data_IF_297024476064
#
_entry.id   IF_297024476064
#
_cell.length_a   1.000
_cell.length_b   1.000
_cell.length_c   1.000
_cell.angle_alpha   90.00
_cell.angle_beta   90.00
_cell.angle_gamma   90.00
#
_symmetry.space_group_name_H-M   'P 1'
#
loop_
_entity.id
_entity.type
_entity.pdbx_description
1 polymer ?
#
# COMPACT_ATOMS: atom_id res chain seq x y z
N UNK A 1 4.18 24.13 -17.43
CA UNK A 1 4.67 22.89 -16.66
C UNK A 1 4.93 21.28 -17.35
N UNK A 2 5.56 20.86 -16.95
CA UNK A 2 5.74 19.36 -17.36
C UNK A 2 5.02 18.63 -16.76
N UNK A 3 4.34 18.28 -17.66
CA UNK A 3 3.28 16.66 -17.40
C UNK A 3 4.43 15.24 -16.94
N UNK A 4 4.69 15.20 -15.06
CA UNK A 4 5.49 14.11 -14.36
C UNK A 4 4.23 13.19 -14.95
N UNK A 5 4.68 12.50 -15.53
CA UNK A 5 5.17 10.77 -15.68
C UNK A 5 5.64 10.22 -15.02
N UNK A 6 4.76 9.09 -14.44
CA UNK A 6 5.51 8.52 -12.88
C UNK A 6 5.11 7.21 -13.71
N UNK A 7 6.07 6.75 -13.14
CA UNK A 7 6.15 4.84 -13.05
C UNK A 7 6.11 4.54 -11.72
N UNK A 8 4.98 3.52 -12.06
CA UNK A 8 4.72 2.52 -10.77
C UNK A 8 5.26 1.00 -11.00
N UNK A 9 5.98 0.51 -9.44
CA UNK A 9 6.53 -0.46 -9.58
C UNK A 9 6.03 -1.10 -8.40
N UNK A 10 5.29 -2.40 -8.55
CA UNK A 10 4.81 -3.14 -7.46
C UNK A 10 5.63 -3.98 -7.19
N UNK A 11 6.05 -4.39 -5.35
CA UNK A 11 6.58 -5.13 -4.95
C UNK A 11 5.97 -6.69 -4.21
N UNK A 12 5.21 -7.56 -4.67
CA UNK A 12 4.78 -8.63 -4.12
C UNK A 12 5.79 -8.82 -3.35
N UNK A 13 5.59 -9.48 -1.77
CA UNK A 13 6.04 -10.73 -0.64
C UNK A 13 5.55 -11.66 -0.74
N UNK A 14 6.21 -12.54 -0.32
CA UNK A 14 6.01 -14.02 0.17
C UNK A 14 4.64 -14.62 -1.12
N UNK A 15 3.84 -14.19 -1.72
CA UNK A 15 2.84 -15.04 -2.66
C UNK A 15 2.55 -13.89 -3.82
N UNK A 16 1.94 -14.61 -4.67
CA UNK A 16 1.28 -13.66 -5.98
C UNK A 16 -0.34 -13.43 -5.22
N UNK A 17 -0.62 -12.22 -5.86
CA UNK A 17 -1.90 -11.67 -5.28
C UNK A 17 -2.96 -11.50 -7.07
N UNK A 18 -4.15 -12.03 -6.68
CA UNK A 18 -4.76 -11.88 -7.72
C UNK A 18 -4.79 -10.37 -8.24
N UNK A 19 -5.72 -9.65 -6.98
CA UNK A 19 -5.67 -8.30 -7.16
C UNK A 19 -4.49 -7.07 -7.77
N UNK A 20 -3.68 -8.00 -8.16
CA UNK A 20 -2.59 -6.98 -8.65
C UNK A 20 -2.92 -6.19 -9.96
N UNK A 21 -3.61 -6.97 -10.99
CA UNK A 21 -3.54 -6.69 -12.03
C UNK A 21 -4.86 -5.37 -12.39
N UNK A 22 -5.68 -5.36 -11.29
CA UNK A 22 -6.65 -4.51 -11.03
C UNK A 22 -5.94 -3.05 -10.52
N UNK A 23 -4.59 -2.84 -9.99
CA UNK A 23 -4.47 -1.95 -9.25
C UNK A 23 -3.71 -1.62 -10.20
N UNK A 24 -2.95 -2.28 -11.42
CA UNK A 24 -2.21 -1.59 -12.04
C UNK A 24 -3.37 -0.90 -13.31
N UNK A 25 -4.36 -1.54 -13.76
CA UNK A 25 -5.66 -1.02 -14.21
C UNK A 25 -6.05 0.16 -13.67
N UNK A 26 -6.32 0.33 -12.34
CA UNK A 26 -6.92 1.31 -11.74
C UNK A 26 -5.83 2.20 -11.64
N UNK A 27 -4.38 2.35 -11.59
CA UNK A 27 -3.46 3.20 -11.31
C UNK A 27 -2.89 3.96 -12.83
N UNK A 28 -3.26 3.00 -13.75
CA UNK A 28 -3.12 4.07 -14.83
C UNK A 28 -4.45 5.06 -15.17
N UNK A 29 -5.80 4.46 -15.10
CA UNK A 29 -7.17 5.41 -14.90
C UNK A 29 -7.06 6.24 -14.30
N UNK A 30 -6.69 6.28 -12.83
CA UNK A 30 -6.84 7.35 -12.06
C UNK A 30 -5.65 8.42 -11.85
N UNK A 31 -4.60 7.87 -12.02
CA UNK A 31 -3.52 9.10 -11.52
C UNK A 31 -2.55 9.05 -12.93
N UNK A 32 -3.12 9.04 -14.14
CA UNK A 32 -2.05 8.77 -15.28
C UNK A 32 -0.62 7.99 -14.93
N UNK A 33 -0.26 7.00 -14.68
CA UNK A 33 0.74 5.94 -14.79
C UNK A 33 1.36 5.77 -15.72
N UNK A 34 1.84 5.81 -16.26
CA UNK A 34 2.27 5.65 -17.65
C UNK A 34 2.97 4.38 -17.96
N UNK A 35 3.77 3.60 -16.98
CA UNK A 35 4.35 2.43 -17.00
C UNK A 35 4.20 1.63 -15.60
N UNK A 36 3.80 0.46 -14.99
CA UNK A 36 3.75 -0.31 -14.83
C UNK A 36 4.55 -1.34 -14.75
N UNK A 37 5.10 -1.52 -13.58
CA UNK A 37 6.14 -3.32 -13.73
C UNK A 37 6.03 -3.98 -12.48
N UNK A 38 5.25 -5.33 -12.57
CA UNK A 38 5.61 -6.46 -11.53
C UNK A 38 6.77 -6.90 -11.21
N UNK A 39 7.32 -6.94 -10.58
CA UNK A 39 8.41 -7.26 -9.68
C UNK A 39 7.96 -8.88 -9.39
N UNK A 40 9.37 -9.80 -9.48
CA UNK A 40 9.22 -11.02 -9.28
C UNK A 40 8.84 -11.08 -7.32
N UNK A 41 8.00 -11.74 -6.77
CA UNK A 41 7.84 -12.18 -5.50
C UNK A 41 8.76 -12.36 -4.88
N UNK A 42 9.26 -11.60 -3.48
CA UNK A 42 10.25 -12.07 -2.64
C UNK A 42 9.98 -12.12 -1.70
N UNK A 43 11.32 -12.67 -0.64
CA UNK A 43 11.19 -13.29 0.80
C UNK A 43 11.78 -12.20 1.68
N UNK A 44 11.32 -11.74 2.56
CA UNK A 44 11.88 -10.29 3.32
C UNK A 44 13.18 -11.63 4.05
N UNK A 45 13.98 -10.89 4.98
CA UNK A 45 15.02 -11.60 5.65
C UNK A 45 14.50 -12.29 6.74
N UNK A 46 14.62 -12.95 7.38
CA UNK A 46 14.10 -14.24 8.80
C UNK A 46 14.07 -13.78 9.55
N UNK A 47 15.89 -12.81 9.71
CA UNK A 47 16.09 -12.31 10.80
C UNK A 47 14.83 -10.74 10.83
N UNK A 48 14.34 -10.14 10.06
CA UNK A 48 13.45 -8.95 10.05
C UNK A 48 11.93 -9.46 10.84
N UNK A 49 12.14 -10.89 11.00
CA UNK A 49 10.20 -11.64 11.46
C UNK A 49 10.67 -11.18 12.75
N UNK A 50 10.00 -10.70 13.58
CA UNK A 50 9.53 -10.82 15.18
C UNK A 50 8.76 -12.29 15.21
N UNK A 51 8.83 -13.01 16.05
CA UNK A 51 8.20 -14.30 16.89
C UNK A 51 7.73 -13.45 18.04
N UNK A 52 6.70 -13.85 18.69
CA UNK A 52 6.01 -13.35 19.77
C UNK A 52 7.11 -13.69 20.94
N UNK A 53 7.92 -12.83 22.13
CA UNK A 53 8.55 -13.49 22.83
C UNK A 53 8.25 -14.11 24.05
N UNK A 54 6.91 -13.51 24.36
CA UNK A 54 6.24 -14.16 25.64
C UNK A 54 4.76 -15.31 25.18
N UNK A 55 4.81 -15.75 26.41
CA UNK A 55 4.11 -16.68 26.30
C UNK A 55 2.41 -16.10 26.27
N UNK A 56 2.17 -15.17 26.82
CA UNK A 56 1.27 -14.22 26.71
C UNK A 56 0.77 -13.98 25.34
N UNK A 57 2.11 -13.19 24.86
CA UNK A 57 1.97 -12.66 23.10
C UNK A 57 1.51 -13.81 22.26
N UNK A 58 2.27 -14.93 22.53
CA UNK A 58 1.70 -16.24 22.02
C UNK A 58 0.20 -16.51 21.94
N UNK A 59 -0.63 -16.39 23.06
CA UNK A 59 -1.83 -16.70 22.73
C UNK A 59 -2.77 -15.82 22.13
N UNK A 60 -2.27 -14.94 22.62
CA UNK A 60 -3.35 -13.57 22.18
C UNK A 60 -3.03 -13.35 20.29
N UNK A 61 -1.35 -13.47 20.01
CA UNK A 61 -1.14 -13.37 18.75
C UNK A 61 -0.69 -14.43 17.42
N UNK A 62 -1.75 -15.35 18.36
CA UNK A 62 -1.46 -16.81 17.37
C UNK A 62 -0.50 -17.36 16.30
N UNK A 63 1.18 -17.07 16.04
CA UNK A 63 1.80 -17.49 15.00
C UNK A 63 2.06 -16.56 14.12
N UNK A 64 1.54 -15.13 14.36
CA UNK A 64 1.97 -14.29 13.61
C UNK A 64 3.23 -13.60 13.44
N UNK A 65 3.74 -13.99 12.26
CA UNK A 65 5.08 -13.00 11.72
C UNK A 65 4.69 -11.28 12.19
N UNK A 66 5.73 -10.66 12.73
CA UNK A 66 5.51 -9.01 12.33
C UNK A 66 6.53 -8.50 12.28
N UNK A 67 6.39 -7.37 11.77
CA UNK A 67 7.89 -6.89 11.53
C UNK A 67 7.70 -5.33 11.64
N UNK A 68 8.57 -4.68 12.58
CA UNK A 68 8.92 -3.11 12.52
C UNK A 68 8.90 -2.32 11.46
N UNK A 69 7.92 -0.99 11.28
CA UNK A 69 8.17 -0.47 10.03
C UNK A 69 9.57 0.02 9.90
N UNK A 70 10.31 0.84 10.62
CA UNK A 70 11.53 1.09 10.20
C UNK A 70 12.89 -0.06 9.61
N UNK A 71 12.33 -1.04 9.96
CA UNK A 71 13.40 -2.10 9.60
C UNK A 71 13.31 -2.58 8.47
N UNK A 72 11.57 -2.13 7.94
CA UNK A 72 11.30 -2.66 6.55
C UNK A 72 11.08 -1.98 5.89
N UNK A 73 11.14 -0.64 5.74
CA UNK A 73 11.82 0.59 5.17
C UNK A 73 13.13 0.93 5.00
N UNK A 74 13.66 0.44 5.59
CA UNK A 74 15.24 0.40 5.68
C UNK A 74 15.59 -0.98 5.25
N UNK A 75 15.34 -2.46 5.03
CA UNK A 75 15.44 -3.22 4.07
C UNK A 75 14.67 -2.90 2.49
N UNK A 76 13.42 -2.22 2.13
CA UNK A 76 13.15 -1.84 1.07
C UNK A 76 13.72 -0.58 0.38
N UNK A 77 14.66 0.38 1.22
CA UNK A 77 15.52 1.02 0.66
C UNK A 77 17.09 0.38 0.22
N UNK A 78 16.96 -0.72 0.49
CA UNK A 78 18.21 -1.73 0.24
C UNK A 78 18.12 -2.41 -1.15
N UNK A 79 16.79 -2.41 -1.72
CA UNK A 79 15.94 -3.19 -2.95
C UNK A 79 15.91 -1.87 -3.94
N UNK A 80 15.67 -0.78 -3.27
CA UNK A 80 15.40 0.41 -4.49
C UNK A 80 15.93 1.82 -4.38
N UNK A 81 16.63 2.09 -5.50
CA UNK A 81 17.28 3.25 -5.68
C UNK A 81 15.81 4.51 -5.88
N UNK A 82 16.24 5.92 -4.55
CA UNK A 82 15.34 6.90 -4.53
C UNK A 82 15.15 7.75 -6.19
N UNK A 83 14.22 7.73 -6.66
CA UNK A 83 14.02 8.00 -8.24
C UNK A 83 12.44 8.86 -8.04
N UNK A 84 12.36 10.20 -8.20
CA UNK A 84 11.37 11.18 -8.01
C UNK A 84 9.74 10.94 -9.19
N UNK A 85 10.58 10.00 -10.61
CA UNK A 85 9.72 9.37 -11.16
C UNK A 85 8.84 8.47 -11.35
N UNK A 86 9.58 7.37 -9.76
CA UNK A 86 9.29 6.09 -9.91
C UNK A 86 8.11 6.22 -8.62
N UNK A 87 7.34 5.44 -8.46
CA UNK A 87 6.88 4.98 -7.02
C UNK A 87 6.20 3.77 -6.75
N UNK A 88 7.36 3.23 -5.57
CA UNK A 88 6.99 1.43 -5.69
C UNK A 88 5.54 1.37 -4.47
N UNK A 89 5.30 0.29 -4.49
CA UNK A 89 4.15 -0.05 -3.92
C UNK A 89 4.72 -1.65 -3.48
N UNK A 90 4.59 -1.93 -1.94
CA UNK A 90 5.38 -2.81 -1.24
C UNK A 90 4.01 -3.96 -0.88
N UNK A 91 3.55 -4.79 -1.51
CA UNK A 91 2.41 -5.31 -0.72
C UNK A 91 2.75 -6.82 0.27
N UNK A 92 2.74 -7.10 1.44
CA UNK A 92 3.17 -8.28 2.45
C UNK A 92 2.52 -8.66 3.28
N UNK A 93 1.88 -10.00 3.20
CA UNK A 93 0.90 -10.40 4.30
C UNK A 93 1.21 -10.27 5.82
N UNK A 94 2.42 -9.29 6.42
CA UNK A 94 2.38 -9.75 7.84
C UNK A 94 1.98 -8.38 8.70
N UNK A 95 1.55 -8.42 9.67
CA UNK A 95 1.32 -7.10 10.85
C UNK A 95 2.43 -6.13 10.69
N UNK A 96 2.61 -5.29 10.70
CA UNK A 96 3.74 -3.98 10.61
C UNK A 96 3.13 -3.45 12.05
N UNK A 97 4.21 -3.58 12.90
CA UNK A 97 4.36 -2.60 13.96
C UNK A 97 4.71 -0.95 13.46
N UNK A 98 4.43 -0.67 14.31
CA UNK A 98 4.56 1.16 14.36
C UNK A 98 3.18 1.77 13.05
N UNK A 99 1.83 0.84 12.37
CA UNK A 99 1.01 1.20 12.17
C UNK A 99 -0.18 1.87 12.97
N UNK A 100 0.16 1.81 14.24
CA UNK A 100 -1.32 1.22 14.99
C UNK A 100 -2.10 0.58 14.45
N UNK A 101 -3.00 0.03 15.46
CA UNK A 101 -3.85 -1.04 15.11
C UNK A 101 -4.96 -1.23 14.37
N UNK A 102 -4.95 0.02 13.23
CA UNK A 102 -6.42 -0.35 12.39
C UNK A 102 -5.43 0.06 11.42
N UNK A 103 -4.41 0.30 10.87
CA UNK A 103 -3.63 0.46 9.54
C UNK A 103 -2.90 -0.44 8.81
N UNK A 104 -3.43 -0.71 7.42
CA UNK A 104 -3.33 -1.62 6.39
C UNK A 104 -2.28 -0.90 5.65
N UNK A 105 -2.35 0.04 4.99
CA UNK A 105 -1.45 1.20 4.36
C UNK A 105 -0.75 2.15 5.16
N UNK A 106 0.15 2.35 4.37
CA UNK A 106 1.38 3.40 4.71
C UNK A 106 1.97 4.35 3.52
N UNK A 107 2.22 5.23 3.59
CA UNK A 107 3.40 6.11 2.73
C UNK A 107 4.27 6.39 3.49
N UNK A 108 5.51 5.84 3.98
CA UNK A 108 5.99 6.76 4.98
C UNK A 108 7.37 7.18 4.42
N UNK A 109 7.78 7.22 3.23
CA UNK A 109 8.17 8.47 2.18
C UNK A 109 7.93 8.75 1.27
N UNK A 110 8.50 9.61 0.23
CA UNK A 110 7.77 10.17 -1.11
C UNK A 110 8.29 9.14 -1.92
N UNK A 111 7.43 8.62 -2.74
CA UNK A 111 7.70 7.53 -3.63
C UNK A 111 7.43 6.13 -3.09
N UNK A 112 6.87 5.67 -1.70
CA UNK A 112 7.22 4.21 -1.01
C UNK A 112 6.31 4.31 -0.51
N UNK A 113 5.21 3.27 -1.10
CA UNK A 113 3.59 2.73 -0.06
C UNK A 113 4.28 1.61 0.20
N UNK A 114 3.45 1.00 1.32
CA UNK A 114 3.71 -0.14 1.81
C UNK A 114 1.79 -0.76 2.34
N UNK A 115 1.64 -1.53 1.37
CA UNK A 115 0.50 -2.36 1.93
C UNK A 115 0.36 -3.14 2.84
N UNK A 116 0.01 -3.92 3.87
CA UNK A 116 0.00 -4.85 4.85
C UNK A 116 -1.33 -5.46 4.43
N UNK A 117 -1.69 -7.13 3.66
CA UNK A 117 -2.81 -7.50 3.22
C UNK A 117 -3.40 -8.35 5.14
N UNK A 118 -2.72 -7.82 6.41
CA UNK A 118 -3.04 -8.60 7.15
C UNK A 118 -3.83 -7.99 7.65
N UNK A 119 -5.45 -8.93 8.62
CA UNK A 119 -6.26 -8.82 8.93
C UNK A 119 -7.61 -8.16 7.75
N UNK A 120 -7.00 -8.09 6.63
CA UNK A 120 -8.18 -7.46 5.70
C UNK A 120 -9.51 -8.89 5.51
N UNK A 121 -10.19 -8.65 5.71
CA UNK A 121 -11.57 -9.16 5.74
C UNK A 121 -11.60 -10.26 4.57
N UNK A 122 -11.57 -11.46 4.24
CA UNK A 122 -11.66 -12.02 3.19
C UNK A 122 -12.79 -12.24 2.61
N UNK A 123 -14.15 -11.54 2.92
CA UNK A 123 -15.02 -11.38 1.46
C UNK A 123 -14.79 -10.26 0.81
N UNK A 124 -14.13 -9.60 1.06
CA UNK A 124 -13.81 -7.85 0.64
C UNK A 124 -12.42 -7.89 0.56
N UNK A 125 -11.46 -9.32 0.17
CA UNK A 125 -10.20 -8.98 0.35
C UNK A 125 -9.57 -8.17 -0.81
N UNK A 126 -9.92 -8.69 -1.76
CA UNK A 126 -9.45 -7.79 -3.07
C UNK A 126 -9.66 -6.44 -3.05
N UNK A 127 -10.95 -6.45 -3.06
CA UNK A 127 -11.59 -4.94 -3.03
C UNK A 127 -10.58 -4.14 -2.24
N UNK A 128 -10.92 -4.47 -0.92
CA UNK A 128 -9.89 -3.55 0.59
C UNK A 128 -8.57 -3.30 0.12
N UNK A 129 -7.95 -4.26 -0.50
CA UNK A 129 -6.17 -4.16 -0.92
C UNK A 129 -6.21 -3.43 -2.19
N UNK A 130 -6.84 -3.56 -3.01
CA UNK A 130 -6.96 -2.33 -4.52
C UNK A 130 -7.51 -1.16 -3.75
N UNK A 131 -8.22 -1.17 -2.63
CA UNK A 131 -8.28 0.73 -2.70
C UNK A 131 -7.53 0.96 -1.62
N UNK A 132 -6.90 0.41 -0.87
CA UNK A 132 -5.83 0.26 -0.14
C UNK A 132 -4.15 0.85 -0.77
N UNK A 133 -3.92 0.00 -1.84
CA UNK A 133 -3.05 0.33 -2.71
C UNK A 133 -3.00 1.56 -3.34
N UNK A 134 -4.37 1.84 -4.14
CA UNK A 134 -4.60 3.36 -4.87
C UNK A 134 -4.71 4.63 -3.81
N UNK A 135 -5.00 4.12 -2.99
CA UNK A 135 -4.44 5.64 -1.54
C UNK A 135 -3.50 5.92 -1.19
N UNK A 136 -2.44 4.84 -1.27
CA UNK A 136 -1.28 4.68 -0.82
C UNK A 136 -0.78 5.20 -1.80
N UNK A 137 -0.57 4.90 -3.43
CA UNK A 137 -0.17 5.41 -4.45
C UNK A 137 -0.46 7.15 -4.56
N UNK A 138 -1.58 7.78 -4.37
CA UNK A 138 -2.41 8.34 -4.22
C UNK A 138 -1.41 9.69 -3.30
N UNK A 139 -0.91 9.22 -1.88
CA UNK A 139 0.31 10.06 -1.19
C UNK A 139 1.07 10.06 -1.90
N UNK A 140 2.01 9.25 -2.65
CA UNK A 140 3.28 8.70 -2.96
C UNK A 140 3.12 10.01 -4.51
N UNK A 141 1.60 10.34 -4.97
CA UNK A 141 1.55 11.46 -6.14
C UNK A 141 1.63 12.94 -5.26
N UNK A 142 1.40 12.90 -3.78
CA UNK A 142 1.20 14.30 -3.18
C UNK A 142 -0.04 14.47 -2.59
N UNK A 143 -1.31 13.71 -3.15
CA UNK A 143 -2.49 14.04 -2.59
C UNK A 143 -2.45 14.13 -1.16
N UNK A 144 -3.16 14.75 -0.59
CA UNK A 144 -3.52 14.77 0.71
C UNK A 144 -5.07 14.04 1.22
N UNK A 145 -5.57 13.58 2.77
CA UNK A 145 -6.22 13.29 2.99
C UNK A 145 -7.45 13.88 2.53
N UNK A 146 -9.01 13.69 2.19
CA UNK A 146 -10.16 14.37 2.00
C UNK A 146 -11.31 13.91 3.25
N UNK A 147 -11.77 15.08 3.06
CA UNK A 147 -13.54 14.81 4.21
C UNK A 147 -14.32 14.25 3.09
N UNK A 148 -14.31 14.08 1.62
CA UNK A 148 -15.24 13.99 1.62
C UNK A 148 -15.52 12.07 1.16
N UNK A 149 -17.04 11.88 1.67
CA UNK A 149 -17.65 10.79 1.38
C UNK A 149 -17.60 10.39 -0.31
N UNK A 150 -16.85 8.70 -0.21
CA UNK A 150 -16.80 8.33 -2.05
C UNK A 150 -15.50 8.88 -2.09
N UNK A 151 -14.63 9.73 -1.75
CA UNK A 151 -13.63 9.96 -2.44
C UNK A 151 -12.39 8.71 -2.01
N UNK A 152 -11.72 8.06 -2.85
CA UNK A 152 -10.41 7.37 -2.69
C UNK A 152 -9.22 7.88 -1.45
N UNK A 153 -9.55 9.44 -1.47
CA UNK A 153 -8.48 10.03 -0.65
C UNK A 153 -9.09 10.12 0.65
N UNK A 154 -10.13 9.55 1.24
CA UNK A 154 -10.95 10.08 2.06
C UNK A 154 -10.00 9.66 3.61
N UNK A 155 -10.23 10.42 4.85
CA UNK A 155 -9.71 9.97 6.03
C UNK A 155 -10.58 9.56 7.05
N UNK A 156 -10.63 8.23 8.01
CA UNK A 156 -9.51 7.83 7.93
C UNK A 156 -10.06 6.77 7.12
N UNK A 157 -8.62 5.75 6.39
CA UNK A 157 -8.57 5.31 5.66
C UNK A 157 -8.59 3.73 5.88
N UNK A 158 -9.89 3.13 5.95
CA UNK A 158 -10.09 1.49 6.71
C UNK A 158 -10.38 0.71 5.07
N UNK A 159 -10.32 -0.74 5.48
CA UNK A 159 -10.72 -1.37 4.36
C UNK A 159 -12.04 -1.55 4.14
N UNK A 160 -13.11 -1.32 5.15
CA UNK A 160 -14.20 -1.27 4.64
C UNK A 160 -15.07 0.60 3.84
N UNK A 161 -14.23 0.90 3.48
CA UNK A 161 -14.31 2.05 2.75
C UNK A 161 -14.40 1.77 1.26
N UNK A 162 -13.82 0.09 1.16
CA UNK A 162 -13.45 0.26 -0.46
C UNK A 162 -14.52 -1.30 -0.72
N UNK A 163 -14.94 -1.58 0.21
CA UNK A 163 -15.93 -2.99 -0.04
C UNK A 163 -16.78 -2.81 -0.97
N UNK A 164 -17.51 -2.00 -1.68
CA UNK A 164 -17.90 -1.75 -2.73
C UNK A 164 -17.10 -1.77 -4.57
N UNK A 165 -15.88 -2.13 -3.89
CA UNK A 165 -15.36 -1.66 -5.25
C UNK A 165 -14.73 -0.80 -6.11
N UNK A 166 -15.40 0.66 -5.44
CA UNK A 166 -15.53 1.64 -6.37
C UNK A 166 -14.47 2.65 -6.03
N UNK A 167 -13.51 3.18 -6.94
CA UNK A 167 -12.22 3.56 -6.26
C UNK A 167 -12.40 4.87 -7.66
N UNK A 168 -12.45 6.29 -6.97
CA UNK A 168 -12.61 7.24 -7.85
C UNK A 168 -12.18 8.71 -6.72
N UNK A 169 -11.60 9.59 -7.02
CA UNK A 169 -10.87 10.88 -6.49
C UNK A 169 -12.18 11.70 -6.55
N UNK A 170 -12.39 12.73 -6.05
CA UNK A 170 -13.06 13.79 -5.73
C UNK A 170 -12.30 14.74 -7.13
N UNK A 171 -13.40 15.85 -7.39
CA UNK A 171 -12.87 16.44 -8.29
C UNK A 171 -11.51 17.36 -7.77
N UNK A 172 -11.65 17.59 -6.18
CA UNK A 172 -10.45 18.57 -6.38
C UNK A 172 -9.37 17.85 -6.46
N UNK A 173 -9.28 16.38 -5.87
CA UNK A 173 -8.26 15.62 -6.33
C UNK A 173 -7.49 15.53 -7.73
N UNK A 174 -8.60 15.12 -8.33
CA UNK A 174 -8.63 15.01 -9.72
C UNK A 174 -7.86 16.29 -10.61
N UNK A 175 -8.25 17.71 -10.08
CA UNK A 175 -7.65 18.78 -10.64
C UNK A 175 -6.25 19.16 -9.90
N UNK A 176 -5.97 18.61 -8.74
CA UNK A 176 -4.72 18.32 -8.41
C UNK A 176 -3.47 17.37 -9.18
N UNK A 177 -4.42 16.42 -10.10
CA UNK A 177 -3.42 15.83 -10.84
C UNK A 177 -3.07 16.15 -12.11
N UNK A 178 -4.28 17.20 -12.38
CA UNK A 178 -4.09 17.67 -13.88
C UNK A 178 -3.21 18.55 -13.90
N UNK A 179 -1.98 19.37 -12.77
CA UNK A 179 -1.41 19.67 -12.79
C UNK A 179 -0.36 19.55 -12.53
#
# INVERSE_FOLDING_TARGET
>A
MRNMQYNLIIQPFYRDYDFIEDICRNSKSLYKIVKVEILPKIMLPKDLLLSPKSHLAKFFMRKRKMIYLDDLVGELKKHFTYDSKKIILSILPHYILGFGDDLVGLTPEPNLSIVSTYGVNERHFSEACIGISLHEIGHSLGLRHCKREGCLMKAPCKPKNFYNGVYRLCKEHENKLAY
#
